data_IF_297681201198
#
_entry.id   IF_297681201198
#
_cell.length_a   1.000
_cell.length_b   1.000
_cell.length_c   1.000
_cell.angle_alpha   90.00
_cell.angle_beta   90.00
_cell.angle_gamma   90.00
#
_symmetry.space_group_name_H-M   'P 1'
#
loop_
_entity.id
_entity.type
_entity.pdbx_description
1 polymer ?
#
# COMPACT_ATOMS: atom_id res chain seq x y z
N UNK A 1 -0.63 8.11 29.34
CA UNK A 1 -0.81 6.72 28.69
C UNK A 1 -0.52 6.84 26.78
N UNK A 2 -1.28 7.26 26.79
CA UNK A 2 -1.32 7.12 25.10
C UNK A 2 0.02 7.84 23.71
N UNK A 3 0.92 8.91 24.41
CA UNK A 3 1.90 9.92 24.25
C UNK A 3 2.94 8.53 23.73
N UNK A 4 3.06 8.08 24.65
CA UNK A 4 4.48 7.01 24.57
C UNK A 4 3.76 5.38 24.33
N UNK A 5 2.44 5.10 23.92
CA UNK A 5 2.14 3.85 23.25
C UNK A 5 2.46 3.47 22.18
N UNK A 6 2.67 2.48 21.50
CA UNK A 6 3.51 2.06 19.98
C UNK A 6 2.20 1.53 19.58
N UNK A 7 1.40 2.17 19.21
CA UNK A 7 0.61 2.53 18.47
C UNK A 7 0.68 2.02 17.00
N UNK A 8 -0.16 0.64 16.18
CA UNK A 8 -0.22 -0.08 15.45
C UNK A 8 -1.49 0.68 14.00
N UNK A 9 -1.14 0.57 13.27
CA UNK A 9 -2.66 0.86 12.12
C UNK A 9 -2.88 -0.90 11.71
N UNK A 10 -3.92 -0.75 11.08
CA UNK A 10 -4.47 -2.36 10.24
C UNK A 10 -5.62 -1.66 9.14
N UNK A 11 -5.72 -2.84 8.45
CA UNK A 11 -6.65 -3.07 7.29
C UNK A 11 -6.87 -4.67 7.12
N UNK A 12 -8.48 -4.62 6.68
CA UNK A 12 -8.83 -5.85 6.08
C UNK A 12 -8.28 -6.18 4.77
N UNK A 13 -8.36 -7.50 4.53
CA UNK A 13 -8.12 -8.13 3.10
C UNK A 13 -9.13 -9.07 3.20
N UNK A 14 -9.39 -9.88 2.00
CA UNK A 14 -10.06 -10.58 1.00
C UNK A 14 -9.12 -12.12 1.32
N UNK A 15 -7.45 -11.66 0.98
CA UNK A 15 -6.96 -12.71 1.09
C UNK A 15 -5.38 -12.47 2.02
N UNK A 16 -5.18 -13.15 2.58
CA UNK A 16 -3.97 -12.84 3.13
C UNK A 16 -2.49 -13.62 2.33
N UNK A 17 -2.53 -14.49 1.56
CA UNK A 17 -1.81 -14.98 0.99
C UNK A 17 -1.23 -14.51 -0.70
N UNK A 18 -2.63 -13.59 -1.01
CA UNK A 18 -2.05 -12.76 -1.94
C UNK A 18 -1.66 -11.13 -1.41
N UNK A 19 -1.87 -10.95 -0.69
CA UNK A 19 -1.21 -9.22 0.20
C UNK A 19 0.03 -9.73 0.55
N UNK A 20 0.41 -11.20 0.77
CA UNK A 20 1.79 -11.45 1.10
C UNK A 20 2.66 -11.03 0.47
N UNK A 21 2.14 -11.97 -0.72
CA UNK A 21 2.93 -12.49 -1.87
C UNK A 21 3.25 -10.42 -2.74
N UNK A 22 1.92 -9.84 -2.38
CA UNK A 22 2.28 -8.46 -2.86
C UNK A 22 2.72 -7.62 -2.28
N UNK A 23 2.81 -7.39 -1.19
CA UNK A 23 3.72 -7.01 0.12
C UNK A 23 5.16 -7.26 -0.09
N UNK A 24 5.52 -8.79 0.74
CA UNK A 24 6.49 -8.97 0.53
C UNK A 24 7.33 -9.33 -0.56
N UNK A 25 6.73 -9.57 -1.93
CA UNK A 25 7.76 -10.10 -3.18
C UNK A 25 7.37 -8.74 -4.10
N UNK A 26 6.27 -8.42 -4.01
CA UNK A 26 5.85 -7.42 -5.43
C UNK A 26 6.04 -5.96 -5.05
N UNK A 27 6.35 -5.60 -4.04
CA UNK A 27 6.85 -4.33 -3.39
C UNK A 27 8.14 -4.54 -2.67
N UNK A 28 8.47 -5.59 -2.29
CA UNK A 28 9.59 -6.02 -1.47
C UNK A 28 9.87 -5.28 -0.17
N UNK A 29 8.81 -5.31 0.67
CA UNK A 29 9.10 -5.27 2.34
C UNK A 29 8.79 -6.29 2.70
N UNK A 30 9.62 -6.15 4.23
CA UNK A 30 9.61 -7.18 5.23
C UNK A 30 8.25 -7.06 5.58
N UNK A 31 8.02 -8.89 5.42
CA UNK A 31 6.26 -9.08 5.51
C UNK A 31 6.72 -10.38 6.83
N UNK A 32 5.73 -10.42 7.56
CA UNK A 32 5.78 -11.87 8.75
C UNK A 32 4.55 -12.28 8.82
N UNK A 33 3.96 -13.53 9.16
CA UNK A 33 2.59 -13.73 9.27
C UNK A 33 2.50 -14.61 10.46
N UNK A 34 1.22 -14.55 11.41
CA UNK A 34 1.21 -14.92 12.65
C UNK A 34 -0.36 -15.24 12.67
N UNK A 35 -0.76 -16.51 13.27
CA UNK A 35 -2.76 -16.54 13.23
C UNK A 35 -3.17 -16.26 12.30
N UNK A 36 -2.81 -16.39 11.10
CA UNK A 36 -3.73 -15.90 10.02
C UNK A 36 -3.68 -14.36 9.91
N UNK A 37 -2.67 -13.21 10.38
CA UNK A 37 -2.87 -12.27 9.86
C UNK A 37 -1.22 -11.80 9.33
N UNK A 38 -1.83 -10.90 8.63
CA UNK A 38 -0.07 -10.73 7.88
C UNK A 38 0.19 -8.98 8.87
N UNK A 39 1.59 -8.95 9.20
CA UNK A 39 2.19 -7.88 9.99
C UNK A 39 3.33 -7.48 8.49
N UNK A 40 2.90 -6.09 8.45
CA UNK A 40 3.73 -5.34 6.97
C UNK A 40 4.83 -4.58 8.21
N UNK A 41 5.86 -4.90 7.88
CA UNK A 41 6.81 -3.57 8.69
C UNK A 41 7.16 -2.68 7.44
N UNK A 42 7.20 -1.29 7.98
CA UNK A 42 7.61 -0.64 7.04
C UNK A 42 8.84 0.54 8.01
N UNK A 43 9.50 1.12 6.65
CA UNK A 43 10.88 1.30 6.44
C UNK A 43 10.53 2.50 8.10
N UNK A 44 9.89 3.04 8.64
CA UNK A 44 9.51 4.28 9.77
C UNK A 44 9.63 3.33 10.99
N UNK A 45 10.02 2.17 11.07
CA UNK A 45 9.68 1.48 12.08
C UNK A 45 8.66 0.60 12.74
N UNK A 46 7.23 1.47 11.99
CA UNK A 46 5.91 1.54 12.47
C UNK A 46 5.30 -0.21 12.08
N UNK A 47 4.64 -0.93 12.43
CA UNK A 47 3.66 -2.35 11.67
C UNK A 47 2.51 -1.94 11.42
N UNK A 48 2.14 -2.14 9.70
CA UNK A 48 0.70 -2.50 9.75
C UNK A 48 0.49 -3.84 9.81
N UNK A 49 -0.92 -4.16 10.18
CA UNK A 49 -1.37 -5.11 10.39
C UNK A 49 -2.19 -5.19 8.84
N UNK A 50 -2.33 -6.31 8.19
CA UNK A 50 -3.73 -6.80 7.52
C UNK A 50 -4.47 -7.76 7.71
N UNK A 51 -5.58 -7.97 7.91
CA UNK A 51 -6.53 -9.48 8.50
C UNK A 51 -7.13 -9.66 7.40
N UNK A 52 -7.68 -11.10 7.48
CA UNK A 52 -8.69 -11.57 6.69
C UNK A 52 -10.29 -10.93 7.02
N UNK A 53 -10.58 -10.68 6.41
CA UNK A 53 -12.47 -10.51 6.21
C UNK A 53 -13.39 -11.20 5.66
N UNK A 54 -14.32 -12.08 5.75
CA UNK A 54 -15.08 -12.28 5.04
C UNK A 54 -16.28 -11.67 4.29
N UNK A 55 -16.18 -10.69 4.46
CA UNK A 55 -17.13 -9.12 3.53
C UNK A 55 -16.06 -8.50 3.53
N UNK A 56 -14.64 -8.35 3.33
CA UNK A 56 -13.65 -7.30 2.74
C UNK A 56 -14.34 -6.60 1.50
N UNK A 57 -14.44 -5.24 1.26
CA UNK A 57 -14.48 -4.42 0.27
C UNK A 57 -13.12 -3.55 0.23
N UNK A 58 -12.56 -3.44 -0.33
CA UNK A 58 -11.85 -1.87 -0.90
C UNK A 58 -11.79 -0.83 -0.52
N UNK A 59 -11.05 -0.37 0.17
CA UNK A 59 -11.01 1.19 1.09
C UNK A 59 -10.80 2.47 -0.01
N UNK A 60 -12.26 2.95 0.00
CA UNK A 60 -12.58 3.79 -0.92
C UNK A 60 -12.05 5.49 -0.01
N UNK A 61 -11.00 4.93 0.71
CA UNK A 61 -10.02 6.13 1.22
C UNK A 61 -8.46 5.76 1.25
N UNK A 62 -7.60 6.95 1.30
CA UNK A 62 -6.14 6.35 1.32
C UNK A 62 -5.96 5.35 2.91
N UNK A 63 -5.13 4.46 2.74
CA UNK A 63 -4.97 3.54 3.77
C UNK A 63 -3.28 3.31 3.98
N UNK A 64 -2.44 3.60 3.07
CA UNK A 64 -1.18 3.94 3.15
C UNK A 64 -0.58 4.72 2.00
N UNK A 65 0.17 5.60 2.18
CA UNK A 65 1.38 5.93 1.43
C UNK A 65 2.34 5.48 1.53
N UNK A 66 3.10 5.36 0.24
CA UNK A 66 4.95 5.61 0.03
C UNK A 66 5.66 6.60 0.01
N UNK A 67 5.95 7.72 0.46
CA UNK A 67 6.60 8.72 -0.23
C UNK A 67 8.11 8.10 -0.87
N UNK A 68 8.22 8.45 -2.36
CA UNK A 68 9.53 8.22 -2.84
C UNK A 68 10.08 9.52 -3.47
N UNK A 69 11.56 9.44 -3.59
CA UNK A 69 12.41 10.27 -4.37
C UNK A 69 11.83 10.53 -6.02
N UNK A 70 11.72 9.17 -6.33
CA UNK A 70 10.76 9.82 -8.36
C UNK A 70 9.81 8.91 -8.62
N UNK A 71 9.05 9.39 -8.46
CA UNK A 71 7.72 8.97 -8.66
C UNK A 71 7.27 7.88 -10.12
N UNK A 72 8.08 8.60 -11.59
CA UNK A 72 7.57 8.09 -12.14
C UNK A 72 8.97 7.00 -12.22
N UNK A 73 10.15 6.69 -11.96
CA UNK A 73 10.43 5.55 -11.88
C UNK A 73 9.79 4.55 -10.85
N UNK A 74 9.45 4.90 -9.92
CA UNK A 74 8.66 4.34 -8.89
C UNK A 74 7.74 3.24 -9.69
N UNK A 75 6.60 3.77 -10.28
CA UNK A 75 5.60 3.98 -11.33
C UNK A 75 6.46 2.79 -12.51
N UNK A 76 7.16 2.87 -13.23
CA UNK A 76 8.02 2.09 -13.91
C UNK A 76 8.25 0.64 -13.73
N UNK A 77 9.24 1.01 -12.41
CA UNK A 77 9.60 -0.05 -11.68
C UNK A 77 8.04 -0.85 -11.52
N UNK A 78 7.44 -0.59 -10.59
CA UNK A 78 6.36 -1.52 -10.12
C UNK A 78 5.24 -2.03 -11.53
N UNK A 79 5.46 -1.31 -12.30
CA UNK A 79 4.52 -1.46 -13.56
C UNK A 79 5.58 -3.08 -14.40
N UNK A 80 7.01 -3.11 -14.32
CA UNK A 80 7.37 -3.86 -14.54
C UNK A 80 7.32 -4.96 -14.01
N UNK A 81 7.08 -4.88 -12.83
CA UNK A 81 6.61 -5.60 -11.98
C UNK A 81 5.47 -6.31 -11.69
N UNK A 82 4.54 -6.14 -12.55
CA UNK A 82 2.88 -6.16 -13.24
C UNK A 82 1.96 -5.73 -11.93
N UNK A 83 2.55 -4.51 -11.67
CA UNK A 83 1.65 -3.76 -10.77
C UNK A 83 0.60 -2.87 -12.18
N UNK A 84 -0.69 -2.70 -11.59
CA UNK A 84 -1.66 -1.89 -12.52
C UNK A 84 -2.02 -1.13 -11.45
N UNK A 85 -1.64 0.24 -11.96
CA UNK A 85 -1.62 1.70 -11.08
C UNK A 85 -3.54 1.76 -11.57
N UNK A 86 -4.37 2.30 -10.43
CA UNK A 86 -5.50 2.81 -10.58
C UNK A 86 -5.83 3.97 -11.54
N UNK A 87 -6.63 4.33 -12.00
CA UNK A 87 -6.98 5.41 -12.83
C UNK A 87 -8.23 6.24 -12.34
N UNK A 88 -8.50 7.03 -12.06
CA UNK A 88 -9.38 7.82 -11.12
C UNK A 88 -9.96 8.68 -12.25
N UNK A 89 -11.72 8.85 -12.83
CA UNK A 89 -12.20 9.35 -13.87
C UNK A 89 -12.18 10.78 -12.95
N UNK A 90 -12.36 10.76 -12.23
CA UNK A 90 -12.55 12.76 -11.24
C UNK A 90 -11.05 13.34 -11.52
N UNK A 91 -9.74 12.84 -11.73
CA UNK A 91 -8.13 13.06 -11.93
C UNK A 91 -8.26 13.48 -13.22
N UNK A 92 -7.45 14.50 -13.98
CA UNK A 92 -6.27 14.50 -14.89
C UNK A 92 -5.11 14.09 -14.60
N UNK A 93 -4.72 12.26 -15.40
CA UNK A 93 -3.65 11.65 -14.73
C UNK A 93 -2.58 11.70 -15.99
N UNK A 94 -1.74 11.99 -16.00
CA UNK A 94 -0.47 11.20 -17.49
C UNK A 94 -0.67 10.05 -18.06
N UNK A 95 0.22 9.63 -19.11
CA UNK A 95 0.06 8.71 -19.74
C UNK A 95 0.34 7.23 -18.66
N UNK A 96 1.66 7.65 -17.70
CA UNK A 96 1.69 6.93 -16.65
C UNK A 96 0.70 6.40 -15.22
N UNK A 97 -0.15 7.60 -15.32
CA UNK A 97 -1.10 7.42 -14.64
C UNK A 97 -1.00 7.92 -12.65
N UNK A 98 0.13 9.40 -13.50
CA UNK A 98 0.30 9.74 -12.31
C UNK A 98 -0.64 11.52 -12.83
N UNK A 99 -1.51 11.54 -11.44
CA UNK A 99 -1.84 12.89 -11.02
C UNK A 99 -0.55 13.83 -10.83
N UNK A 100 -0.91 15.41 -11.66
CA UNK A 100 -0.04 16.03 -11.31
C UNK A 100 -0.59 17.71 -10.81
N UNK A 101 0.34 18.94 -10.48
CA UNK A 101 -0.13 19.69 -10.18
C UNK A 101 -1.36 20.18 -9.43
N UNK A 102 -1.80 19.07 -8.77
CA UNK A 102 -3.03 19.69 -7.83
C UNK A 102 -2.70 19.17 -6.28
N UNK A 103 -1.24 19.06 -5.89
CA UNK A 103 -0.56 18.68 -4.64
C UNK A 103 0.38 18.00 -5.27
N UNK A 104 0.84 16.78 -4.02
CA UNK A 104 1.94 16.31 -4.30
C UNK A 104 1.53 15.53 -5.42
N UNK A 105 2.25 14.56 -6.57
CA UNK A 105 2.38 13.68 -7.48
C UNK A 105 1.98 12.40 -6.84
N UNK A 106 0.77 11.81 -7.23
CA UNK A 106 0.28 10.61 -6.95
C UNK A 106 0.14 9.74 -7.88
N UNK A 107 0.29 8.64 -7.66
CA UNK A 107 -0.11 7.12 -9.08
C UNK A 107 -1.35 5.97 -8.23
#
# INVERSE_FOLDING_TARGET
>A
MFRNTHAFSGFSTNDIEQAKEFYGTTLGLEVSESNGLLEIKLGSGTTVLAYPKENHEPATFTILNFPVDDIEKAVDELSARGVRFERYDDFEQDGKGIMRDQGPDIA
#
